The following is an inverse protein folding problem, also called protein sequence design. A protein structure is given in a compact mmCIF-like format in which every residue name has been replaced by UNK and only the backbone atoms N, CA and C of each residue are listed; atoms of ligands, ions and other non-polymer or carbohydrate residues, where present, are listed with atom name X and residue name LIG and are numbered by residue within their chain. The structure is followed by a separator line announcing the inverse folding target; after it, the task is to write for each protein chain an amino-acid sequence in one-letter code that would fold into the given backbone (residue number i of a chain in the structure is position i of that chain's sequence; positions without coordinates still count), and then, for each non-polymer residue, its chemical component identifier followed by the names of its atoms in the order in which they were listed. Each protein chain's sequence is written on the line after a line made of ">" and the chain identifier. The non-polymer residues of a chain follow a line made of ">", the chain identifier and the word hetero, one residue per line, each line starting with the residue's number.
data_IF_078678852828
#
_entry.id   IF_078678852828
#
_cell.length_a   1.000
_cell.length_b   1.000
_cell.length_c   1.000
_cell.angle_alpha   90.00
_cell.angle_beta   90.00
_cell.angle_gamma   90.00
#
_symmetry.space_group_name_H-M   'P 1'
#
loop_
_entity.id
_entity.type
_entity.pdbx_description
1 polymer ?
#
# COMPACT_ATOMS: atom_id res chain seq x y z
N UNK A 1 -12.05 8.03 -15.88
CA UNK A 1 -10.97 8.32 -14.57
C UNK A 1 -10.96 8.51 -13.80
N UNK A 2 -11.69 9.79 -13.06
CA UNK A 2 -12.23 10.63 -11.90
C UNK A 2 -13.13 9.74 -11.22
N UNK A 3 -14.10 8.56 -11.27
CA UNK A 3 -14.92 7.96 -11.32
C UNK A 3 -14.56 6.31 -10.33
N UNK A 4 -13.21 5.94 -11.24
CA UNK A 4 -12.67 5.06 -10.35
C UNK A 4 -11.52 5.12 -9.26
N UNK A 5 -11.36 6.68 -9.20
CA UNK A 5 -10.78 7.19 -7.89
C UNK A 5 -11.69 6.75 -6.59
N UNK A 6 -12.79 7.15 -6.93
CA UNK A 6 -13.98 7.83 -5.64
C UNK A 6 -14.25 6.07 -5.57
N UNK A 7 -14.00 5.31 -6.42
CA UNK A 7 -14.76 3.66 -6.48
C UNK A 7 -13.09 3.12 -5.24
N UNK A 8 -12.28 3.30 -5.33
CA UNK A 8 -10.83 2.89 -4.75
C UNK A 8 -11.45 2.40 -2.94
N UNK A 9 -12.19 2.75 -2.35
CA UNK A 9 -12.22 2.61 -1.28
C UNK A 9 -13.12 0.83 -1.64
N UNK A 10 -14.24 0.90 -2.39
CA UNK A 10 -15.14 -0.64 -2.48
C UNK A 10 -13.95 -1.22 -3.09
N UNK A 11 -12.90 -1.35 -3.86
CA UNK A 11 -11.94 -2.12 -4.72
C UNK A 11 -11.20 -2.91 -3.79
N UNK A 12 -10.56 -1.64 -2.21
CA UNK A 12 -9.75 -2.28 -0.83
C UNK A 12 -10.32 -3.16 -0.37
N UNK A 13 -12.07 -2.65 0.06
CA UNK A 13 -12.90 -3.82 1.14
C UNK A 13 -13.28 -4.82 0.56
N UNK A 14 -13.47 -4.99 -0.69
CA UNK A 14 -13.41 -6.50 -1.10
C UNK A 14 -12.67 -7.18 -1.93
N UNK A 15 -11.15 -7.16 -1.48
CA UNK A 15 -9.62 -7.31 -1.90
C UNK A 15 -9.37 -7.51 -0.13
N UNK A 16 -10.06 -7.01 0.63
CA UNK A 16 -9.79 -7.55 2.37
C UNK A 16 -8.74 -6.63 2.84
N UNK A 17 -8.72 -5.77 2.00
CA UNK A 17 -7.26 -4.35 2.64
C UNK A 17 -8.18 -3.35 3.28
N UNK A 18 -7.69 -3.05 4.01
CA UNK A 18 -8.03 -1.60 4.89
C UNK A 18 -7.15 -0.12 4.07
N UNK A 19 -8.02 1.12 4.02
CA UNK A 19 -7.20 1.91 3.84
C UNK A 19 -6.70 2.56 5.43
N UNK A 20 -5.69 3.12 6.22
CA UNK A 20 -5.02 2.95 7.10
C UNK A 20 -5.14 4.65 6.75
N UNK A 21 -4.59 5.56 5.80
CA UNK A 21 -4.51 7.15 5.65
C UNK A 21 -4.62 6.89 4.21
N UNK A 22 -5.02 8.17 3.46
CA UNK A 22 -4.81 8.66 2.07
C UNK A 22 -6.42 8.55 1.76
N UNK A 23 -6.52 8.30 0.53
CA UNK A 23 -5.16 8.99 -0.49
C UNK A 23 -5.14 10.17 -0.84
N UNK A 24 -3.30 10.53 -0.98
CA UNK A 24 -3.13 12.08 -0.46
C UNK A 24 -2.09 12.03 -2.07
N UNK A 25 -2.94 13.15 -2.75
CA UNK A 25 -2.31 13.47 -3.74
C UNK A 25 -1.51 14.84 -3.57
N UNK A 26 -0.23 15.03 -3.96
CA UNK A 26 0.76 15.66 -4.14
C UNK A 26 1.01 16.79 -5.57
N UNK A 27 1.94 17.69 -5.83
CA UNK A 27 2.26 18.06 -6.56
C UNK A 27 3.41 17.34 -7.69
N UNK A 28 3.96 16.71 -7.31
CA UNK A 28 5.04 15.57 -7.89
C UNK A 28 4.05 14.33 -9.21
N UNK A 29 2.70 14.47 -8.79
CA UNK A 29 1.61 13.28 -9.51
C UNK A 29 1.60 11.87 -8.76
N UNK A 30 2.08 11.83 -7.56
CA UNK A 30 2.01 10.52 -7.06
C UNK A 30 1.02 10.78 -6.23
N UNK A 31 0.44 9.51 -5.66
CA UNK A 31 -0.58 9.46 -4.92
C UNK A 31 -0.42 8.32 -3.67
N UNK A 32 -0.25 8.73 -2.49
CA UNK A 32 0.36 7.58 -1.48
C UNK A 32 -0.85 7.46 -0.62
N UNK A 33 -1.05 6.05 -0.34
CA UNK A 33 -2.02 5.62 0.77
C UNK A 33 -1.04 4.68 1.17
N UNK A 34 -1.62 4.42 2.74
CA UNK A 34 -1.10 3.54 3.72
C UNK A 34 -2.49 2.83 3.52
N UNK A 35 -1.75 1.46 3.88
CA UNK A 35 -3.51 0.31 3.55
C UNK A 35 -2.50 -0.74 4.50
N UNK A 36 -3.51 -1.64 5.07
CA UNK A 36 -3.54 -2.42 5.70
C UNK A 36 -3.82 -3.85 5.38
N UNK A 37 -3.39 -4.90 5.68
CA UNK A 37 -4.14 -6.28 4.70
C UNK A 37 -3.28 -6.94 5.63
N UNK A 38 -4.28 -8.53 6.22
CA UNK A 38 -3.27 -9.77 6.92
C UNK A 38 -2.05 -10.57 5.36
N UNK A 39 -2.65 -9.95 4.74
CA UNK A 39 -1.71 -11.04 2.96
C UNK A 39 -1.21 -10.21 2.24
N UNK A 40 -0.46 -10.26 2.09
CA UNK A 40 0.45 -9.80 0.91
C UNK A 40 -0.50 -9.93 -0.83
N UNK A 41 -0.93 -11.38 -0.88
CA UNK A 41 -1.64 -11.41 -1.79
C UNK A 41 -3.06 -10.42 -2.09
N UNK A 42 -3.50 -9.61 -0.57
CA UNK A 42 -4.75 -9.01 -0.41
C UNK A 42 -4.22 -7.73 -1.61
N UNK A 43 -3.48 -7.25 -1.21
CA UNK A 43 -2.66 -5.90 -2.04
C UNK A 43 -2.71 -6.03 -3.24
N UNK A 44 -1.58 -7.18 -4.02
CA UNK A 44 -1.67 -7.23 -5.26
C UNK A 44 -3.50 -7.44 -6.01
N UNK A 45 -4.21 -8.48 -5.49
CA UNK A 45 -5.67 -8.38 -5.77
C UNK A 45 -6.33 -6.93 -5.77
N UNK A 46 -6.37 -6.33 -4.87
CA UNK A 46 -6.77 -4.94 -4.88
C UNK A 46 -6.22 -4.29 -5.87
N UNK A 47 -4.76 -4.21 -6.41
CA UNK A 47 -4.30 -3.44 -7.42
C UNK A 47 -4.48 -3.73 -8.84
N UNK A 48 -4.72 -5.17 -9.09
CA UNK A 48 -5.48 -5.86 -10.13
C UNK A 48 -6.72 -5.40 -10.38
N UNK A 49 -7.73 -5.41 -9.48
CA UNK A 49 -9.37 -5.08 -9.38
C UNK A 49 -9.05 -3.79 -9.81
N UNK A 50 -8.64 -2.54 -8.64
CA UNK A 50 -8.23 -1.03 -9.05
C UNK A 50 -7.95 -0.72 -10.43
N UNK A 51 -7.38 -1.44 -10.98
CA UNK A 51 -6.57 -1.30 -12.08
C UNK A 51 -5.78 -0.13 -12.40
N UNK A 52 -4.82 0.13 -11.19
CA UNK A 52 -4.15 1.64 -11.03
C UNK A 52 -3.07 1.10 -11.49
N UNK A 53 -2.32 -0.05 -11.84
CA UNK A 53 -0.71 -0.54 -12.29
C UNK A 53 -1.23 -0.13 -13.99
N UNK A 54 -2.52 -0.14 -14.57
CA UNK A 54 -2.83 0.01 -15.95
C UNK A 54 -2.19 0.84 -16.51
N UNK A 55 -2.31 1.90 -15.57
CA UNK A 55 -1.99 3.12 -16.35
C UNK A 55 -1.00 3.90 -15.32
N UNK A 56 -0.39 3.48 -14.30
CA UNK A 56 0.43 4.39 -13.28
C UNK A 56 1.89 3.27 -12.91
N UNK A 57 2.96 3.50 -12.52
CA UNK A 57 3.97 3.18 -12.23
C UNK A 57 3.30 2.86 -10.47
N UNK A 58 2.89 1.85 -10.05
CA UNK A 58 3.13 1.24 -8.66
C UNK A 58 4.17 1.01 -8.05
N UNK A 59 4.41 1.54 -6.78
CA UNK A 59 5.52 1.39 -5.55
C UNK A 59 4.67 0.42 -4.85
N UNK A 60 5.03 -0.40 -4.09
CA UNK A 60 4.58 -1.32 -2.98
C UNK A 60 5.55 -1.21 -2.12
N UNK A 61 5.44 -0.56 -0.70
CA UNK A 61 6.60 -0.78 0.53
C UNK A 61 6.19 -1.54 1.48
N UNK A 62 6.14 -2.55 2.09
CA UNK A 62 5.94 -3.39 3.65
C UNK A 62 6.85 -2.45 4.03
N UNK A 63 5.83 -1.45 5.62
CA UNK A 63 6.39 -1.22 6.09
C UNK A 63 6.17 -2.09 7.59
N UNK A 64 6.65 -1.27 8.24
CA UNK A 64 7.22 -2.31 10.07
C UNK A 64 6.26 -0.83 10.86
N UNK A 65 6.30 -0.91 12.18
CA UNK A 65 6.32 -0.09 13.24
C UNK A 65 7.19 0.53 13.53
N UNK A 66 7.69 1.39 13.79
CA UNK A 66 9.37 2.03 14.15
C UNK A 66 9.79 1.03 15.43
N UNK A 67 8.86 0.59 16.04
CA UNK A 67 9.42 -0.27 17.31
C UNK A 67 9.78 -1.54 16.60
N UNK A 68 9.12 -2.10 15.99
CA UNK A 68 9.38 -3.66 15.59
C UNK A 68 10.62 -3.16 14.63
N UNK A 69 10.65 -2.24 13.85
CA UNK A 69 12.13 -2.11 12.84
C UNK A 69 13.14 -2.01 13.85
N UNK A 70 12.92 -1.35 14.64
CA UNK A 70 14.35 -0.85 15.76
C UNK A 70 15.11 -2.74 16.13
N UNK A 71 13.59 -2.91 16.52
CA UNK A 71 13.89 -4.56 17.23
C UNK A 71 14.74 -5.71 16.21
N UNK A 72 14.32 -5.69 15.24
CA UNK A 72 15.03 -6.32 14.07
C UNK A 72 16.76 -5.72 13.59
N UNK A 73 17.06 -4.26 13.52
CA UNK A 73 17.87 -3.99 13.88
C UNK A 73 19.37 -4.05 14.90
N UNK A 74 18.88 -4.91 15.99
CA UNK A 74 18.98 -4.86 16.66
C UNK A 74 19.41 -6.13 16.77
N UNK A 75 18.19 -7.51 16.24
CA UNK A 75 18.80 -8.75 16.37
C UNK A 75 19.56 -8.85 15.13
N UNK A 76 19.87 -8.33 13.93
CA UNK A 76 20.90 -8.59 12.72
C UNK A 76 22.06 -8.51 13.34
N UNK A 77 22.73 -9.52 12.95
CA UNK A 77 23.78 -10.37 13.50
C UNK A 77 24.55 -8.76 12.03
N UNK A 78 25.47 -8.32 12.35
CA UNK A 78 26.72 -7.15 11.48
C UNK A 78 27.24 -8.46 10.11
N UNK A 79 26.85 -8.61 9.39
CA UNK A 79 28.14 -9.10 8.19
C UNK A 79 29.73 -7.96 7.93
N UNK A 80 30.19 -8.50 9.25
CA UNK A 80 31.51 -8.23 9.11
C UNK A 80 32.40 -9.01 7.52
#
# INVERSE_FOLDING_TARGET
>A
MLQVASKIPEFAEKAGVTVVAGPFANREHVIVMIVSAEKAESVDQFLVDSRLAHWNRVHVLPSLKMEDALQEVEEMTPVF
#
